data_IF_816697702427
#
_entry.id   IF_816697702427
#
_cell.length_a   1.000
_cell.length_b   1.000
_cell.length_c   1.000
_cell.angle_alpha   90.00
_cell.angle_beta   90.00
_cell.angle_gamma   90.00
#
_symmetry.space_group_name_H-M   'P 1'
#
loop_
_entity.id
_entity.type
_entity.pdbx_description
1 polymer ?
#
# COMPACT_ATOMS: atom_id res chain seq x y z
N UNK A 1 2.59 16.67 -9.69
CA UNK A 1 0.90 15.86 -10.33
C UNK A 1 0.36 14.85 -9.90
N UNK A 2 -0.50 15.28 -8.49
CA UNK A 2 -0.61 14.68 -7.70
C UNK A 2 -1.51 13.27 -8.64
N UNK A 3 -0.83 12.15 -8.31
CA UNK A 3 -1.56 10.62 -8.73
C UNK A 3 -2.23 10.77 -8.03
N UNK A 4 -3.38 10.33 -8.56
CA UNK A 4 -4.72 10.20 -7.73
C UNK A 4 -5.08 8.71 -6.58
N UNK A 5 -4.64 8.82 -5.51
CA UNK A 5 -5.05 8.06 -5.03
C UNK A 5 -6.09 7.63 -4.91
N UNK A 6 -6.60 6.34 -4.81
CA UNK A 6 -7.73 5.32 -5.51
C UNK A 6 -8.19 4.95 -4.06
N UNK A 7 -9.79 4.18 -3.89
CA UNK A 7 -9.94 3.55 -2.70
C UNK A 7 -9.28 2.71 -2.07
N UNK A 8 -8.51 2.00 -2.70
CA UNK A 8 -7.86 0.58 -2.46
C UNK A 8 -6.47 1.21 -1.87
N UNK A 9 -6.04 2.41 -2.55
CA UNK A 9 -4.57 2.68 -2.17
C UNK A 9 -4.61 3.37 -0.83
N UNK A 10 -6.30 3.97 -0.36
CA UNK A 10 -6.13 4.74 1.30
C UNK A 10 -6.39 3.53 1.90
N UNK A 11 -6.91 2.39 1.24
CA UNK A 11 -6.92 0.67 2.52
C UNK A 11 -5.40 0.33 2.94
N UNK A 12 -4.70 0.37 1.58
CA UNK A 12 -3.39 -0.49 1.26
C UNK A 12 -2.81 0.84 2.54
N UNK A 13 -2.69 2.18 2.18
CA UNK A 13 -2.02 2.91 3.14
C UNK A 13 -1.98 2.79 4.99
N UNK A 14 -3.44 2.75 5.05
CA UNK A 14 -4.36 2.36 6.61
C UNK A 14 -3.47 0.93 6.76
N UNK A 15 -3.78 -0.16 6.54
CA UNK A 15 -3.32 -1.14 7.03
C UNK A 15 -1.91 -0.86 6.97
N UNK A 16 -0.72 -0.68 6.46
CA UNK A 16 0.80 0.08 6.61
C UNK A 16 1.00 0.73 7.43
N UNK A 17 0.15 1.25 7.89
CA UNK A 17 0.42 2.53 8.62
C UNK A 17 -0.55 2.28 9.86
N UNK A 18 -1.09 0.95 9.91
CA UNK A 18 -1.60 0.82 11.34
C UNK A 18 -0.64 -0.26 11.75
N UNK A 19 0.31 -1.30 10.98
CA UNK A 19 0.64 -1.82 11.07
C UNK A 19 1.83 -2.34 9.89
N UNK A 20 2.97 -1.84 9.77
CA UNK A 20 3.93 -2.12 8.80
C UNK A 20 5.01 -3.21 8.97
N UNK A 21 4.17 -4.52 10.18
CA UNK A 21 4.76 -5.84 9.36
C UNK A 21 4.11 -6.34 8.77
N UNK A 22 2.85 -5.87 8.86
CA UNK A 22 2.04 -6.76 7.34
C UNK A 22 2.76 -7.08 6.18
N UNK A 23 2.84 -8.48 5.70
CA UNK A 23 3.38 -8.68 4.45
C UNK A 23 2.12 -7.87 3.14
N UNK A 24 3.13 -8.23 2.04
CA UNK A 24 2.72 -7.74 0.78
C UNK A 24 1.47 -8.84 0.76
N UNK A 25 1.42 -9.72 0.99
CA UNK A 25 0.73 -10.77 0.81
C UNK A 25 -0.76 -10.50 1.80
N UNK A 26 -0.45 -10.34 3.19
CA UNK A 26 -1.51 -10.33 4.00
C UNK A 26 -2.34 -8.63 4.26
N UNK A 27 -1.73 -7.78 3.27
CA UNK A 27 -2.38 -6.78 3.08
C UNK A 27 -3.12 -6.57 1.49
N UNK A 28 -2.40 -7.68 0.52
CA UNK A 28 -3.14 -7.80 -0.70
C UNK A 28 -4.75 -8.88 -0.25
N UNK A 29 -4.60 -10.10 0.54
CA UNK A 29 -6.10 -10.51 1.20
C UNK A 29 -6.64 -9.65 1.90
N UNK A 30 -6.52 -8.40 2.87
CA UNK A 30 -7.46 -7.99 3.50
C UNK A 30 -8.31 -6.47 2.69
N UNK A 31 -7.41 -6.66 1.17
CA UNK A 31 -8.18 -5.42 -0.06
C UNK A 31 -8.92 -6.42 -0.97
N UNK A 32 -8.52 -7.37 -1.04
CA UNK A 32 -9.35 -8.04 -2.01
C UNK A 32 -8.70 -8.17 -3.46
N UNK A 33 -7.25 -8.04 -3.06
CA UNK A 33 -6.41 -8.05 -4.59
C UNK A 33 -5.23 -9.31 -4.26
N UNK A 34 -4.74 -9.78 -5.55
CA UNK A 34 -3.66 -10.69 -5.75
C UNK A 34 -2.58 -9.63 -4.52
N UNK A 35 -1.23 -10.72 -4.56
CA UNK A 35 -0.01 -10.28 -4.18
C UNK A 35 0.91 -9.30 -5.12
N UNK A 36 0.77 -9.50 -6.15
CA UNK A 36 1.00 -8.62 -7.34
C UNK A 36 0.10 -7.14 -7.77
N UNK A 37 -0.82 -6.99 -7.85
CA UNK A 37 -1.23 -5.59 -8.12
C UNK A 37 -1.19 -5.10 -7.00
N UNK A 38 -1.09 -5.75 -5.54
CA UNK A 38 -1.25 -5.35 -4.32
C UNK A 38 0.33 -4.16 -4.49
N UNK A 39 1.61 -5.39 -4.61
CA UNK A 39 2.74 -4.78 -4.26
C UNK A 39 3.13 -3.70 -5.25
N UNK A 40 2.27 -3.61 -6.83
CA UNK A 40 2.44 -2.39 -7.83
C UNK A 40 2.05 -1.16 -7.02
N UNK A 41 0.38 -1.20 -6.35
CA UNK A 41 0.36 0.26 -5.66
C UNK A 41 1.34 0.73 -4.76
N UNK A 42 1.58 -0.29 -3.79
CA UNK A 42 2.51 0.00 -2.95
C UNK A 42 3.60 0.99 -3.21
N UNK A 43 4.40 0.06 -4.61
CA UNK A 43 5.81 0.99 -5.11
C UNK A 43 5.47 1.99 -5.69
N UNK A 44 4.31 2.31 -6.22
CA UNK A 44 3.78 3.60 -6.87
C UNK A 44 3.77 4.61 -5.98
N UNK A 45 3.14 4.20 -4.73
CA UNK A 45 2.65 5.32 -3.58
C UNK A 45 4.11 5.31 -3.24
N UNK A 46 5.07 4.49 -3.02
CA UNK A 46 6.43 4.97 -2.27
C UNK A 46 7.62 5.52 -3.46
N UNK A 47 7.42 5.47 -4.73
CA UNK A 47 7.96 6.83 -6.03
C UNK A 47 6.88 7.68 -6.45
N UNK A 48 5.77 7.74 -5.78
CA UNK A 48 4.86 9.29 -5.57
C UNK A 48 5.92 9.82 -4.33
N UNK A 49 6.23 9.79 -3.57
CA UNK A 49 6.78 9.91 -1.78
C UNK A 49 5.19 10.07 -1.16
N UNK A 50 4.45 9.21 -1.13
CA UNK A 50 3.31 8.83 -0.47
C UNK A 50 3.56 8.32 0.57
N UNK A 51 4.18 7.05 0.73
CA UNK A 51 5.12 6.45 1.22
C UNK A 51 6.26 6.98 1.60
N UNK A 52 6.45 7.49 2.74
CA UNK A 52 8.03 7.91 2.73
C UNK A 52 8.96 6.88 3.34
N UNK A 53 8.34 5.87 3.89
CA UNK A 53 9.14 4.70 4.28
C UNK A 53 8.78 3.54 5.37
N UNK A 54 9.03 2.75 5.74
CA UNK A 54 8.55 2.22 6.75
C UNK A 54 9.34 1.94 8.43
N UNK A 55 8.56 2.07 8.95
CA UNK A 55 9.22 1.87 10.19
C UNK A 55 8.75 1.22 10.73
N UNK A 56 9.58 -0.26 11.49
CA UNK A 56 9.20 -1.29 11.99
C UNK A 56 10.02 -1.44 13.23
#
# INVERSE_FOLDING_TARGET
MSDALDTIDAKILDLIQKDASLSVADIADRVGLSSSPCWRRIKRMEEAGIIQGRVT
#
